data_IF_395869814110
#
_entry.id   IF_395869814110
#
_cell.length_a   1.000
_cell.length_b   1.000
_cell.length_c   1.000
_cell.angle_alpha   90.00
_cell.angle_beta   90.00
_cell.angle_gamma   90.00
#
_symmetry.space_group_name_H-M   'P 1'
#
loop_
_entity.id
_entity.type
_entity.pdbx_description
1 polymer ?
#
# COMPACT_ATOMS: atom_id res chain seq x y z
N UNK A 1 -5.49 15.63 -2.40
CA UNK A 1 -5.68 14.37 -2.40
C UNK A 1 -5.88 14.07 -0.79
N UNK A 2 -6.86 12.45 -0.83
CA UNK A 2 -7.29 11.91 0.44
C UNK A 2 -6.63 10.70 0.23
N UNK A 3 -5.74 10.36 0.88
CA UNK A 3 -4.57 8.66 0.95
C UNK A 3 -5.49 7.61 1.78
N UNK A 4 -5.56 6.58 1.78
CA UNK A 4 -5.70 5.34 2.14
C UNK A 4 -4.26 4.69 2.16
N UNK A 5 -4.55 4.12 3.47
CA UNK A 5 -2.78 3.47 3.83
C UNK A 5 -3.85 1.77 3.82
N UNK A 6 -2.62 1.12 3.36
CA UNK A 6 -3.16 -0.43 3.99
C UNK A 6 -2.10 -1.12 4.37
N UNK A 7 -2.15 -1.36 5.43
CA UNK A 7 -0.94 -2.02 6.57
C UNK A 7 -1.06 -3.65 6.81
N UNK A 8 0.30 -4.33 7.24
CA UNK A 8 -0.27 -5.75 8.01
C UNK A 8 -0.32 -5.22 9.71
N UNK A 9 0.04 -6.14 10.74
CA UNK A 9 -0.21 -6.20 11.42
C UNK A 9 1.26 -4.96 11.91
N UNK A 10 2.79 -5.06 11.22
CA UNK A 10 3.92 -5.11 11.96
C UNK A 10 3.33 -3.40 11.47
N UNK A 11 3.30 -3.17 10.11
CA UNK A 11 3.41 -1.70 9.62
C UNK A 11 2.19 -0.71 10.62
N UNK A 12 1.21 -1.29 10.53
CA UNK A 12 0.09 -0.91 11.50
C UNK A 12 0.52 -0.56 13.06
N UNK A 13 1.60 -1.31 13.42
CA UNK A 13 2.05 -1.21 14.56
C UNK A 13 0.74 -1.83 15.49
N UNK A 14 -0.25 -2.82 14.80
CA UNK A 14 -1.37 -3.57 15.60
C UNK A 14 -1.06 -5.18 16.06
N UNK A 15 0.11 -5.13 15.65
CA UNK A 15 0.73 -6.67 16.54
C UNK A 15 2.10 -6.47 15.66
N UNK A 16 3.04 -7.66 16.70
CA UNK A 16 4.18 -7.96 15.95
C UNK A 16 4.20 -8.96 14.98
N UNK A 17 5.74 -9.41 14.87
CA UNK A 17 5.77 -10.30 13.49
C UNK A 17 5.40 -11.86 13.94
N UNK A 18 4.93 -12.15 15.15
CA UNK A 18 4.32 -13.35 15.37
C UNK A 18 2.42 -13.30 15.74
N UNK A 19 2.05 -12.09 15.12
CA UNK A 19 0.99 -11.82 15.36
C UNK A 19 0.12 -11.84 13.87
N UNK A 20 0.34 -12.78 13.54
CA UNK A 20 -0.14 -13.05 12.19
C UNK A 20 -1.92 -13.08 11.85
N UNK A 21 -2.09 -13.10 13.01
CA UNK A 21 -4.06 -13.29 13.34
C UNK A 21 -4.55 -12.35 13.67
N UNK A 22 -4.14 -11.02 13.88
CA UNK A 22 -4.62 -9.52 13.94
C UNK A 22 -5.85 -9.03 13.02
N UNK A 23 -6.88 -8.99 13.87
CA UNK A 23 -8.54 -9.33 12.54
C UNK A 23 -8.02 -7.78 11.62
N UNK A 24 -9.14 -7.75 10.83
CA UNK A 24 -9.29 -6.45 10.19
C UNK A 24 -10.16 -5.22 11.54
N UNK A 25 -8.59 -4.42 10.78
CA UNK A 25 -9.18 -2.91 11.88
C UNK A 25 -8.73 -1.38 10.98
N UNK A 26 -9.21 -0.59 11.38
CA UNK A 26 -9.22 0.68 10.97
C UNK A 26 -8.68 1.84 12.53
N UNK A 27 -7.81 2.43 11.64
CA UNK A 27 -7.49 3.88 11.97
C UNK A 27 -7.78 5.19 11.68
N UNK A 28 -8.10 6.35 12.26
CA UNK A 28 -7.61 7.61 11.65
C UNK A 28 -6.67 8.69 11.52
N UNK A 29 -6.00 7.62 12.50
CA UNK A 29 -4.37 8.60 12.79
C UNK A 29 -3.48 7.65 11.62
N UNK A 30 -2.14 8.17 11.13
CA UNK A 30 -1.35 8.27 10.37
C UNK A 30 -0.28 7.01 11.03
N UNK A 31 -0.45 5.97 10.31
CA UNK A 31 0.40 5.25 11.38
C UNK A 31 1.66 4.30 10.65
N UNK A 32 2.46 4.19 11.26
CA UNK A 32 3.53 3.15 10.93
C UNK A 32 4.31 4.13 9.73
N UNK A 33 4.90 3.84 7.94
CA UNK A 33 5.13 4.57 7.13
C UNK A 33 4.62 5.82 6.80
N UNK A 34 3.41 5.92 7.35
CA UNK A 34 2.54 6.84 6.52
C UNK A 34 3.12 8.37 7.60
N UNK A 35 3.47 8.22 8.47
CA UNK A 35 3.94 9.06 9.46
C UNK A 35 5.30 9.76 8.89
N UNK A 36 6.27 8.88 8.34
CA UNK A 36 6.94 9.75 7.58
C UNK A 36 6.87 10.36 5.94
N UNK A 37 5.52 9.45 5.57
CA UNK A 37 5.31 9.88 4.29
C UNK A 37 4.83 11.61 4.30
N UNK A 38 4.29 12.13 5.42
CA UNK A 38 3.61 13.18 6.15
C UNK A 38 4.31 14.18 4.89
N UNK A 39 5.60 14.78 4.81
CA UNK A 39 5.83 15.86 4.64
C UNK A 39 5.78 15.76 2.85
N UNK A 40 6.11 14.40 2.24
CA UNK A 40 5.83 14.14 1.25
C UNK A 40 4.62 14.15 0.48
N UNK A 41 3.81 13.90 1.39
CA UNK A 41 2.05 14.20 0.46
C UNK A 41 2.01 15.38 1.20
N UNK A 42 2.53 16.38 1.96
CA UNK A 42 1.71 17.92 2.21
C UNK A 42 2.64 18.35 0.72
N UNK A 43 3.88 17.73 0.49
CA UNK A 43 4.78 18.39 -0.80
C UNK A 43 3.64 18.37 -2.16
N UNK A 44 3.19 17.57 -2.27
CA UNK A 44 1.95 17.52 -3.27
C UNK A 44 0.58 17.42 -2.89
N UNK A 45 0.07 18.16 -1.88
CA UNK A 45 -1.02 18.48 -1.17
C UNK A 45 -2.03 16.42 -1.35
N UNK A 46 -1.64 16.32 -0.47
CA UNK A 46 -2.07 15.01 -0.23
C UNK A 46 -2.18 14.82 1.43
N UNK A 47 -3.10 13.83 1.85
CA UNK A 47 -2.82 13.73 3.10
C UNK A 47 -3.70 12.14 3.83
N UNK A 48 -2.86 11.37 4.53
CA UNK A 48 -3.71 10.57 5.03
C UNK A 48 -4.73 10.69 5.84
N UNK A 49 -6.14 9.82 5.43
CA UNK A 49 -7.62 10.04 5.87
C UNK A 49 -7.98 8.47 6.85
N UNK A 50 -7.30 7.94 6.66
CA UNK A 50 -7.30 6.65 7.62
C UNK A 50 -5.56 5.43 6.91
N UNK A 51 -6.08 4.43 7.99
CA UNK A 51 -5.19 3.45 8.21
C UNK A 51 -5.75 2.48 8.10
N UNK A 52 -5.90 1.39 6.99
CA UNK A 52 -6.75 0.02 7.68
C UNK A 52 -5.36 -1.31 7.41
N UNK A 53 -6.21 -2.38 8.25
CA UNK A 53 -4.92 -3.08 8.57
C UNK A 53 -5.38 -4.63 9.02
N UNK A 54 -4.89 -5.58 8.66
CA UNK A 54 -4.92 -7.04 8.84
C UNK A 54 -3.89 -7.58 9.35
N UNK A 55 -3.64 -9.11 10.05
CA UNK A 55 -2.36 -9.08 10.23
C UNK A 55 -2.45 -10.27 8.72
N UNK A 56 -1.21 -10.43 7.90
CA UNK A 56 -0.84 -11.22 7.17
C UNK A 56 -1.46 -12.41 6.85
N UNK A 57 -1.46 -13.09 7.79
CA UNK A 57 -2.06 -14.30 7.98
C UNK A 57 -3.36 -14.52 7.98
N UNK A 58 -4.42 -13.96 8.30
CA UNK A 58 -5.28 -13.69 8.94
C UNK A 58 -5.99 -13.28 7.65
N UNK A 59 -5.41 -12.35 6.72
CA UNK A 59 -5.76 -12.38 5.25
C UNK A 59 -5.83 -13.45 3.87
N UNK A 60 -4.12 -14.23 4.49
CA UNK A 60 -4.35 -15.54 4.04
C UNK A 60 -5.23 -16.36 4.24
N UNK A 61 -6.03 -16.66 5.33
CA UNK A 61 -6.79 -17.34 5.64
C UNK A 61 -8.13 -17.18 4.78
N UNK A 62 -8.34 -16.26 4.88
CA UNK A 62 -9.73 -15.73 4.13
C UNK A 62 -9.30 -14.49 3.16
N UNK A 63 -8.60 -14.61 2.04
CA UNK A 63 -8.31 -13.73 0.92
C UNK A 63 -9.43 -12.58 0.38
N UNK A 64 -10.43 -13.70 -0.26
CA UNK A 64 -11.49 -13.11 -0.99
C UNK A 64 -12.92 -12.28 0.29
N UNK A 65 -13.12 -12.51 1.33
CA UNK A 65 -13.45 -11.87 1.97
C UNK A 65 -12.64 -10.65 2.92
N UNK A 66 -11.63 -10.96 2.79
CA UNK A 66 -11.21 -9.64 3.63
C UNK A 66 -10.99 -8.50 2.60
N UNK A 67 -10.20 -8.88 1.27
CA UNK A 67 -10.56 -8.02 0.09
C UNK A 67 -11.52 -7.12 0.24
N UNK A 68 -13.13 -8.04 -0.18
CA UNK A 68 -13.89 -7.90 -0.17
C UNK A 68 -14.44 -6.04 0.74
N UNK A 69 -13.93 -6.63 2.09
CA UNK A 69 -14.33 -5.72 3.20
C UNK A 69 -13.61 -4.33 3.23
N UNK A 70 -12.54 -5.01 2.56
CA UNK A 70 -11.32 -3.73 2.53
C UNK A 70 -11.92 -2.83 0.97
N UNK A 71 -12.49 -3.86 0.19
CA UNK A 71 -13.35 -2.27 -1.15
C UNK A 71 -14.58 -2.20 -1.06
N UNK A 72 -14.64 -2.53 0.12
CA UNK A 72 -16.21 -1.74 0.68
C UNK A 72 -15.91 -0.84 1.46
N UNK A 73 -15.01 -0.83 2.26
CA UNK A 73 -14.58 0.23 3.22
C UNK A 73 -14.10 1.67 2.34
N UNK A 74 -12.75 1.29 1.32
CA UNK A 74 -12.80 1.97 0.03
C UNK A 74 -14.09 2.36 -0.41
N UNK A 75 -14.86 2.51 -0.68
CA UNK A 75 -15.72 2.99 -1.51
C UNK A 75 -17.07 3.36 -0.75
N UNK A 76 -17.31 3.34 0.74
CA UNK A 76 -17.39 4.02 1.65
C UNK A 76 -16.87 5.28 2.33
N UNK A 77 -15.49 5.37 2.47
CA UNK A 77 -14.34 6.04 2.70
C UNK A 77 -14.39 7.20 1.58
N UNK A 78 -14.28 7.10 -0.04
CA UNK A 78 -13.97 7.35 -1.24
C UNK A 78 -12.70 8.22 -0.82
N UNK A 79 -11.44 7.72 -0.96
CA UNK A 79 -10.24 8.24 -0.84
C UNK A 79 -10.23 8.82 -2.41
N UNK A 80 -9.03 9.12 -2.55
CA UNK A 80 -8.45 9.89 -3.99
C UNK A 80 -7.91 8.50 -4.36
N UNK A 81 -6.86 7.65 -3.42
CA UNK A 81 -6.06 7.26 -3.86
C UNK A 81 -6.02 6.04 -2.44
N UNK A 82 -5.44 4.78 -3.00
CA UNK A 82 -5.47 3.76 -1.87
C UNK A 82 -3.78 2.96 -2.20
N UNK A 83 -2.57 3.08 -1.04
CA UNK A 83 -1.37 2.76 -0.94
C UNK A 83 -1.27 1.67 -0.25
N UNK A 84 -1.01 0.22 -0.57
CA UNK A 84 -0.75 -0.96 -0.45
C UNK A 84 0.59 -0.86 0.13
N UNK A 85 1.38 -1.03 0.82
CA UNK A 85 2.85 -0.90 1.57
C UNK A 85 3.57 0.61 2.69
N UNK A 86 5.02 0.47 2.26
CA UNK A 86 5.38 -0.17 2.16
C UNK A 86 5.69 -1.57 2.97
N UNK A 87 5.50 -3.10 2.10
CA UNK A 87 5.64 -4.26 2.52
C UNK A 87 6.95 -4.42 2.99
N UNK A 88 8.44 -3.40 2.15
CA UNK A 88 10.24 -4.05 2.88
C UNK A 88 9.87 -5.65 1.77
N UNK A 89 10.69 -6.63 2.78
CA UNK A 89 10.71 -7.71 2.77
C UNK A 89 10.08 -8.91 3.03
N UNK A 90 9.04 -7.99 3.68
CA UNK A 90 8.01 -9.08 4.18
C UNK A 90 7.04 -9.89 2.85
N UNK A 91 7.27 -10.99 3.06
CA UNK A 91 6.62 -11.61 1.65
C UNK A 91 4.93 -12.20 2.11
N UNK A 92 4.57 -12.14 2.91
CA UNK A 92 2.79 -12.59 3.30
C UNK A 92 2.34 -11.37 2.52
N UNK A 93 2.86 -9.78 3.58
CA UNK A 93 2.33 -8.68 3.75
C UNK A 93 3.10 -8.84 1.86
N UNK A 94 3.88 -8.23 1.46
CA UNK A 94 3.88 -7.98 -0.33
C UNK A 94 2.61 -8.64 -1.13
N UNK A 95 2.30 -10.04 -0.75
CA UNK A 95 1.33 -10.74 -1.17
C UNK A 95 0.00 -10.24 -0.96
N UNK A 96 -0.08 -9.63 0.27
CA UNK A 96 -1.12 -9.57 0.52
C UNK A 96 -1.70 -7.93 -0.02
N UNK A 97 -0.32 -6.97 -0.23
CA UNK A 97 -0.85 -6.14 -0.38
C UNK A 97 -0.74 -6.04 -1.88
N UNK A 98 -0.38 -6.53 -2.92
CA UNK A 98 -0.61 -6.48 -4.45
C UNK A 98 -1.73 -7.16 -4.88
N UNK A 99 -2.22 -7.99 -3.77
CA UNK A 99 -3.91 -8.81 -4.10
C UNK A 99 -4.79 -7.63 -3.99
N UNK A 100 -4.79 -6.99 -2.42
CA UNK A 100 -5.60 -6.08 -1.95
C UNK A 100 -5.44 -4.75 -3.06
N UNK A 101 -4.29 -4.32 -3.29
CA UNK A 101 -4.50 -2.95 -4.64
C UNK A 101 -4.65 -3.88 -6.29
N UNK A 102 -4.94 -5.10 -6.49
CA UNK A 102 -5.42 -5.71 -7.56
C UNK A 102 -7.24 -5.42 -7.72
N UNK A 103 -7.30 -5.60 -6.32
CA UNK A 103 -8.59 -6.35 -5.90
C UNK A 103 -9.75 -4.68 -6.12
N UNK A 104 -8.94 -3.84 -5.46
CA UNK A 104 -9.53 -2.58 -5.45
C UNK A 104 -9.42 -1.43 -6.44
N UNK A 105 -8.13 -2.03 -7.46
CA UNK A 105 -8.34 -1.71 -9.03
C UNK A 105 -9.77 -2.36 -10.05
N UNK A 106 -9.99 -3.55 -9.77
CA UNK A 106 -10.89 -4.09 -10.42
C UNK A 106 -12.17 -3.89 -9.90
N UNK A 107 -12.02 -3.46 -8.78
CA UNK A 107 -13.76 -3.48 -8.11
C UNK A 107 -14.62 -2.35 -7.16
N UNK A 108 -13.60 -0.99 -7.61
CA UNK A 108 -13.57 0.20 -7.37
C UNK A 108 -13.57 1.06 -8.33
N UNK A 109 -13.74 2.52 -8.61
CA UNK A 109 -13.29 3.65 -9.14
C UNK A 109 -11.89 4.45 -8.99
N UNK A 110 -11.43 3.62 -7.39
CA UNK A 110 -10.12 4.52 -7.01
C UNK A 110 -9.12 3.92 -7.50
N UNK A 111 -7.96 4.56 -7.29
CA UNK A 111 -6.55 3.79 -8.13
C UNK A 111 -6.47 3.25 -6.84
N UNK A 112 -5.32 2.11 -7.08
CA UNK A 112 -4.64 1.77 -5.89
C UNK A 112 -3.21 0.98 -6.54
N UNK A 113 -2.13 1.30 -5.73
CA UNK A 113 -1.15 0.50 -6.34
C UNK A 113 -0.59 0.35 -4.71
N UNK A 114 0.91 -0.87 -4.99
CA UNK A 114 1.40 -1.77 -4.26
C UNK A 114 2.58 -1.22 -3.77
N UNK A 115 3.67 -1.74 -2.61
CA UNK A 115 5.10 -0.80 -2.40
C UNK A 115 5.63 -1.97 -1.74
N UNK A 116 6.94 -2.28 -2.05
CA UNK A 116 7.30 -3.42 -1.56
C UNK A 116 8.90 -3.75 -2.15
N UNK A 117 9.93 -4.18 -1.29
CA UNK A 117 11.29 -4.85 -1.96
C UNK A 117 11.63 -5.97 -2.37
N UNK A 118 12.23 -5.41 -3.60
CA UNK A 118 12.86 -6.57 -4.60
C UNK A 118 13.28 -8.21 -4.09
N UNK A 119 12.76 -8.51 -2.49
CA UNK A 119 12.99 -9.83 -2.28
C UNK A 119 11.65 -10.33 -2.31
N UNK A 120 10.29 -10.12 -2.92
CA UNK A 120 9.14 -10.30 -3.19
C UNK A 120 8.93 -10.68 -4.19
N UNK A 121 10.38 -10.98 -4.83
CA UNK A 121 10.08 -11.79 -6.45
C UNK A 121 8.81 -12.36 -7.05
N UNK A 122 8.46 -13.73 -6.23
CA UNK A 122 7.66 -14.05 -6.20
C UNK A 122 6.05 -13.05 -6.77
N UNK A 123 5.70 -12.28 -6.46
CA UNK A 123 4.66 -11.31 -6.12
C UNK A 123 4.97 -10.45 -7.07
N UNK A 124 6.60 -10.01 -7.20
CA UNK A 124 6.62 -9.15 -8.01
C UNK A 124 6.43 -9.68 -9.53
N UNK A 125 6.86 -10.51 -10.05
CA UNK A 125 6.55 -11.11 -10.93
C UNK A 125 5.45 -11.52 -11.52
N UNK A 126 4.49 -11.98 -10.43
CA UNK A 126 3.18 -12.27 -10.74
C UNK A 126 1.84 -10.73 -11.24
N UNK A 127 2.32 -9.56 -10.44
CA UNK A 127 1.60 -8.45 -10.20
C UNK A 127 2.23 -7.10 -10.73
N UNK A 128 3.39 -6.86 -11.15
CA UNK A 128 4.34 -6.43 -12.05
C UNK A 128 3.48 -5.77 -12.82
N UNK A 129 2.90 -6.21 -14.02
CA UNK A 129 1.86 -6.22 -15.41
C UNK A 129 0.43 -5.66 -14.97
N UNK A 130 0.24 -5.91 -13.73
CA UNK A 130 -1.69 -5.86 -13.23
C UNK A 130 -1.71 -4.34 -12.21
N UNK A 131 -0.37 -4.17 -11.73
CA UNK A 131 -0.89 -3.11 -10.94
C UNK A 131 0.70 -2.33 -10.67
N UNK A 132 0.56 -0.79 -10.50
CA UNK A 132 2.01 -0.57 -10.42
C UNK A 132 2.79 -0.91 -8.57
N UNK A 133 3.87 -1.37 -8.84
CA UNK A 133 4.56 -1.55 -7.37
C UNK A 133 5.69 -1.10 -7.43
N UNK A 134 5.73 0.06 -6.16
CA UNK A 134 6.94 0.34 -6.30
C UNK A 134 7.96 0.02 -5.64
N UNK A 135 8.99 -0.07 -5.52
CA UNK A 135 10.15 -0.05 -5.28
C UNK A 135 10.56 0.17 -3.72
N UNK A 136 10.77 -0.22 -2.88
CA UNK A 136 11.22 0.21 -1.53
C UNK A 136 12.59 -1.26 -1.44
N UNK A 137 13.29 0.27 -0.28
CA UNK A 137 14.34 -1.08 0.41
C UNK A 137 13.85 -2.55 1.25
N UNK A 138 14.43 -2.80 1.38
CA UNK A 138 14.19 -4.28 2.56
C UNK A 138 14.18 -3.58 3.94
N UNK A 139 13.65 -3.61 5.03
CA UNK A 139 13.69 -3.28 6.09
C UNK A 139 15.18 -3.14 6.69
N UNK A 140 15.53 -2.06 7.12
CA UNK A 140 16.53 -1.13 7.60
C UNK A 140 17.92 -0.97 6.36
N UNK A 141 17.16 -0.94 5.34
CA UNK A 141 17.90 -0.87 4.01
C UNK A 141 18.22 0.76 3.78
N UNK A 142 18.78 0.99 3.09
CA UNK A 142 19.03 2.52 2.71
C UNK A 142 18.31 2.79 1.23
N UNK A 143 17.60 3.97 1.44
CA UNK A 143 16.90 4.61 0.06
C UNK A 143 15.01 4.73 0.43
N UNK A 144 14.42 4.73 1.67
CA UNK A 144 13.52 4.58 2.13
C UNK A 144 12.83 6.00 1.88
N UNK A 145 13.48 7.04 2.34
CA UNK A 145 13.39 8.24 1.84
C UNK A 145 12.93 8.98 -0.02
N UNK A 146 13.75 8.31 -0.67
CA UNK A 146 13.14 8.51 -2.27
C UNK A 146 11.90 7.69 -1.99
N UNK A 147 12.08 6.62 -1.77
CA UNK A 147 11.02 5.08 -2.36
C UNK A 147 9.57 6.34 -1.51
N UNK A 148 9.23 6.60 -0.40
CA UNK A 148 8.41 7.16 -0.12
C UNK A 148 8.26 8.17 -0.67
N UNK A 149 9.03 9.45 -1.34
CA UNK A 149 8.55 10.65 -1.98
C UNK A 149 8.10 9.99 -3.31
N UNK A 150 8.51 8.45 -4.13
CA UNK A 150 8.05 8.08 -5.36
C UNK A 150 6.73 7.38 -4.95
N UNK A 151 6.45 6.82 -3.75
CA UNK A 151 5.21 6.44 -3.52
C UNK A 151 3.90 7.98 -3.68
N UNK A 152 4.50 9.18 -2.69
CA UNK A 152 3.71 9.99 -2.83
C UNK A 152 3.32 10.96 -4.89
N UNK A 153 4.72 10.38 -5.11
CA UNK A 153 4.60 11.54 -6.37
C UNK A 153 3.69 10.41 -7.49
N UNK A 154 3.53 8.98 -7.60
CA UNK A 154 2.97 7.49 -7.95
C UNK A 154 1.33 8.14 -7.36
N UNK A 155 1.24 8.22 -5.92
CA UNK A 155 -0.36 8.79 -6.11
C UNK A 155 -0.60 9.66 -6.67
N UNK A 156 -0.15 10.79 -6.50
CA UNK A 156 -0.49 11.91 -7.17
C UNK A 156 -0.88 12.17 -8.31
N UNK A 157 0.15 11.13 -9.43
CA UNK A 157 0.29 11.54 -11.04
C UNK A 157 -0.75 10.37 -11.50
N UNK A 158 -1.40 9.34 -10.42
CA UNK A 158 -2.70 8.44 -10.75
C UNK A 158 -3.78 9.46 -10.29
N UNK A 159 -3.92 10.21 -9.32
CA UNK A 159 -5.41 11.19 -9.29
C UNK A 159 -5.51 12.25 -10.49
N UNK A 160 -4.51 12.71 -10.58
CA UNK A 160 -4.40 13.74 -11.67
C UNK A 160 -4.47 12.83 -12.92
N UNK A 161 -4.24 11.81 -13.48
CA UNK A 161 -4.47 11.13 -14.85
C UNK A 161 -3.51 11.61 -15.36
N UNK A 162 -2.22 11.84 -14.88
CA UNK A 162 -0.53 12.32 -15.28
C UNK A 162 -0.36 11.25 -16.28
N UNK A 163 0.43 11.63 -17.18
CA UNK A 163 1.74 10.43 -17.66
C UNK A 163 2.33 9.52 -16.73
N UNK A 164 2.74 8.39 -16.04
CA UNK A 164 3.31 7.83 -15.54
C UNK A 164 4.16 7.35 -15.57
N UNK A 165 5.04 7.57 -16.89
CA UNK A 165 5.72 6.91 -17.60
C UNK A 165 7.54 7.31 -16.89
N UNK A 166 7.49 8.65 -16.22
CA UNK A 166 8.57 9.28 -16.02
C UNK A 166 8.49 8.55 -14.25
N UNK A 167 7.47 8.25 -14.17
CA UNK A 167 7.55 8.09 -12.24
C UNK A 167 7.84 6.33 -11.94
N UNK A 168 7.07 5.78 -13.16
CA UNK A 168 6.91 4.13 -13.38
C UNK A 168 8.08 3.62 -13.56
N UNK A 169 8.99 4.58 -14.35
CA UNK A 169 10.02 3.57 -15.17
C UNK A 169 11.53 4.29 -13.95
N UNK A 170 11.21 4.83 -12.85
CA UNK A 170 11.88 5.27 -12.28
C UNK A 170 12.34 4.25 -11.11
N UNK A 171 10.24 4.23 -10.23
CA UNK A 171 10.16 4.07 -8.99
C UNK A 171 9.68 2.51 -9.13
N UNK A 172 9.05 2.01 -10.14
CA UNK A 172 8.48 1.03 -9.95
C UNK A 172 9.31 -0.24 -10.25
N UNK A 173 9.19 -1.54 -10.51
CA UNK A 173 9.38 -2.52 -11.11
C UNK A 173 8.32 -3.06 -12.32
#
# INVERSE_FOLDING_TARGET
MKVIMIYDQIQSGAGIKDDHMVPLGATKDPVGPAIMMEPYLKAVGGRVVACLYCGDGFYEANPKEVSRKLCAMVNKLKPDVVICGPAFNYLGYGKMAANIAYDINQTTDVPAFAAMSKENEETINEFKDKVHIVETPKKGGTGLNEALDGMCKLAKALVDKEDLNPITSKYCF
#
